data_IF_216356031661
#
_entry.id   IF_216356031661
#
_cell.length_a   1.000
_cell.length_b   1.000
_cell.length_c   1.000
_cell.angle_alpha   90.00
_cell.angle_beta   90.00
_cell.angle_gamma   90.00
#
_symmetry.space_group_name_H-M   'P 1'
#
loop_
_entity.id
_entity.type
_entity.pdbx_description
1 polymer ?
#
# COMPACT_ATOMS: atom_id res chain seq x y z
N UNK A 1 9.49 -16.05 -1.93
CA UNK A 1 9.86 -15.13 -0.84
C UNK A 1 11.49 -16.15 -0.61
N UNK A 2 11.98 -15.53 0.06
CA UNK A 2 13.17 -15.66 0.96
C UNK A 2 13.63 -16.83 1.96
N UNK A 3 14.24 -17.50 1.83
CA UNK A 3 14.21 -18.57 3.52
C UNK A 3 14.94 -17.63 4.82
N UNK A 4 15.86 -16.62 4.42
CA UNK A 4 16.37 -16.22 5.24
C UNK A 4 16.49 -14.58 4.84
N UNK A 5 17.36 -13.68 5.67
CA UNK A 5 17.42 -12.27 5.05
C UNK A 5 19.11 -12.49 4.75
N UNK A 6 19.93 -13.64 4.59
CA UNK A 6 21.52 -13.88 3.78
C UNK A 6 20.98 -14.01 2.50
N UNK A 7 19.75 -14.74 2.20
CA UNK A 7 19.89 -15.50 1.00
C UNK A 7 18.68 -14.42 0.43
N UNK A 8 18.43 -13.17 0.94
CA UNK A 8 17.66 -11.93 0.20
C UNK A 8 18.82 -11.13 -0.15
N UNK A 9 19.66 -10.79 0.70
CA UNK A 9 20.94 -9.86 0.88
C UNK A 9 21.91 -11.00 -0.49
N UNK A 10 21.51 -11.77 -0.93
CA UNK A 10 23.07 -12.51 -1.88
C UNK A 10 21.53 -12.55 -3.28
N UNK A 11 20.60 -12.37 -2.78
CA UNK A 11 19.64 -12.02 -4.43
C UNK A 11 19.49 -11.02 -4.75
N UNK A 12 19.78 -9.87 -3.33
CA UNK A 12 20.19 -8.70 -4.28
C UNK A 12 21.51 -8.21 -4.52
N UNK A 13 22.18 -8.77 -4.32
CA UNK A 13 23.80 -8.77 -4.72
C UNK A 13 24.09 -8.93 -5.91
N UNK A 14 23.00 -10.01 -6.43
CA UNK A 14 23.35 -10.80 -7.79
C UNK A 14 22.46 -9.53 -8.70
N UNK A 15 21.45 -9.05 -7.99
CA UNK A 15 20.62 -8.30 -8.87
C UNK A 15 21.75 -6.57 -9.13
N UNK A 16 22.06 -6.27 -8.17
CA UNK A 16 22.96 -5.50 -7.96
C UNK A 16 24.47 -5.46 -8.91
N UNK A 17 24.92 -6.55 -9.42
CA UNK A 17 25.78 -6.90 -10.45
C UNK A 17 25.26 -6.25 -11.90
N UNK A 18 23.84 -6.42 -12.04
CA UNK A 18 23.14 -6.16 -13.46
C UNK A 18 23.24 -4.73 -13.87
N UNK A 19 23.68 -3.45 -12.77
CA UNK A 19 23.69 -2.70 -13.32
C UNK A 19 24.74 -2.34 -13.78
N UNK A 20 24.69 -0.99 -15.21
CA UNK A 20 25.73 -1.14 -15.77
C UNK A 20 26.66 -0.51 -14.60
N UNK A 21 28.08 -0.73 -15.37
CA UNK A 21 29.22 0.38 -14.43
C UNK A 21 29.46 1.99 -14.89
N UNK A 22 28.38 2.36 -16.03
CA UNK A 22 28.31 3.51 -16.16
C UNK A 22 27.03 3.89 -15.25
N UNK A 23 26.23 3.43 -15.00
CA UNK A 23 25.06 3.44 -14.59
C UNK A 23 24.74 3.72 -12.97
N UNK A 24 23.91 4.05 -12.15
CA UNK A 24 23.93 4.19 -10.45
C UNK A 24 22.96 3.50 -10.09
N UNK A 25 23.61 2.70 -8.94
CA UNK A 25 23.00 2.10 -8.03
C UNK A 25 22.42 2.90 -6.94
N UNK A 26 21.00 2.90 -6.57
CA UNK A 26 21.04 3.44 -5.27
C UNK A 26 20.08 3.05 -4.02
N UNK A 27 20.91 3.66 -2.94
CA UNK A 27 20.30 2.75 -1.64
C UNK A 27 19.96 3.53 -0.56
N UNK A 28 19.59 3.16 0.41
CA UNK A 28 18.71 3.40 0.90
C UNK A 28 20.43 3.53 2.66
N UNK A 29 20.46 4.74 3.11
CA UNK A 29 21.66 4.85 3.93
C UNK A 29 22.07 3.95 5.36
N UNK A 30 20.54 4.00 5.87
CA UNK A 30 20.41 3.22 6.71
C UNK A 30 19.66 2.20 7.07
N UNK A 31 20.15 1.54 5.69
CA UNK A 31 19.78 -0.43 5.35
C UNK A 31 21.14 -0.85 5.45
N UNK A 32 21.64 -1.37 6.21
CA UNK A 32 22.88 -2.42 6.36
C UNK A 32 22.88 -3.17 5.28
N UNK A 33 21.64 -4.36 5.30
CA UNK A 33 21.23 -5.01 4.62
C UNK A 33 21.25 -5.00 2.61
N UNK A 34 21.31 -3.32 2.35
CA UNK A 34 21.41 -2.66 1.34
C UNK A 34 22.66 -2.73 0.49
N UNK A 35 23.56 -1.70 1.86
CA UNK A 35 24.57 -1.69 1.78
C UNK A 35 25.94 -3.01 1.61
N UNK A 36 25.53 -4.09 2.31
CA UNK A 36 26.08 -5.28 2.15
C UNK A 36 25.77 -5.66 0.61
N UNK A 37 24.75 -6.18 -0.01
CA UNK A 37 24.28 -5.94 -1.44
C UNK A 37 24.79 -5.59 -2.13
N UNK A 38 24.96 -4.65 -2.47
CA UNK A 38 25.33 -2.74 -2.84
C UNK A 38 27.15 -3.47 -3.23
N UNK A 39 28.09 -3.89 -2.11
CA UNK A 39 29.51 -4.16 -2.48
C UNK A 39 29.41 -5.01 -4.12
N UNK A 40 28.13 -5.93 -4.33
CA UNK A 40 28.67 -6.49 -5.75
C UNK A 40 28.61 -6.08 -6.40
N UNK A 41 27.88 -5.06 -6.53
CA UNK A 41 27.76 -4.05 -7.84
C UNK A 41 29.23 -3.82 -8.08
N UNK A 42 29.18 -3.12 -9.48
CA UNK A 42 30.67 -2.45 -10.02
C UNK A 42 29.76 -1.13 -10.49
N UNK A 43 29.11 -0.73 -10.48
CA UNK A 43 28.22 0.59 -10.75
C UNK A 43 28.77 1.63 -9.80
N UNK A 44 28.33 2.85 -9.95
CA UNK A 44 28.15 4.42 -8.59
C UNK A 44 27.23 3.85 -7.40
N UNK A 45 27.68 3.34 -6.82
CA UNK A 45 26.93 3.69 -5.28
C UNK A 45 26.32 5.20 -5.05
N UNK A 46 25.23 5.23 -4.85
CA UNK A 46 24.90 6.68 -4.40
C UNK A 46 23.66 6.51 -2.97
N UNK A 47 24.02 7.03 -2.26
CA UNK A 47 23.11 6.91 -0.85
C UNK A 47 21.94 7.92 -0.73
N UNK A 48 20.81 7.37 -0.45
CA UNK A 48 20.20 8.47 0.42
C UNK A 48 18.92 8.15 1.91
N UNK A 49 19.14 9.47 2.31
CA UNK A 49 18.05 9.31 3.91
C UNK A 49 17.71 10.66 4.07
N UNK A 50 17.80 10.37 5.81
CA UNK A 50 17.16 11.89 6.24
C UNK A 50 18.49 12.03 7.31
N UNK A 51 19.18 11.70 7.28
CA UNK A 51 20.37 11.77 7.94
C UNK A 51 21.75 12.78 7.05
N UNK A 52 22.66 14.28 7.49
CA UNK A 52 23.21 14.79 6.87
C UNK A 52 24.58 13.91 6.09
N UNK A 53 24.60 12.32 6.20
CA UNK A 53 26.02 11.86 5.61
C UNK A 53 25.47 11.18 4.64
N UNK A 54 24.50 11.23 3.58
CA UNK A 54 23.68 10.48 2.62
C UNK A 54 24.38 11.60 1.39
N UNK A 55 24.36 11.01 0.03
CA UNK A 55 24.79 11.56 -0.73
C UNK A 55 23.58 12.53 -1.28
N UNK A 56 22.16 11.89 -1.26
CA UNK A 56 21.03 12.64 -1.20
C UNK A 56 20.52 12.74 0.31
N UNK A 57 20.05 13.92 0.75
CA UNK A 57 19.62 13.83 1.83
C UNK A 57 18.12 14.81 2.29
N UNK A 58 16.93 14.83 3.10
CA UNK A 58 15.98 15.73 3.14
C UNK A 58 16.33 15.96 4.88
N UNK A 59 15.93 17.55 5.46
CA UNK A 59 16.26 17.69 6.46
C UNK A 59 14.94 18.62 6.52
N UNK A 60 14.55 19.28 7.24
CA UNK A 60 14.31 20.36 8.33
C UNK A 60 12.48 20.01 7.51
N UNK A 61 12.35 18.93 7.82
CA UNK A 61 11.11 17.83 8.05
C UNK A 61 9.50 18.85 8.41
N UNK A 62 9.12 19.03 7.65
CA UNK A 62 7.56 19.87 9.28
C UNK A 62 6.40 19.02 8.06
N UNK A 63 5.59 19.25 9.14
CA UNK A 63 3.90 18.75 9.02
C UNK A 63 3.21 19.44 7.99
N UNK A 64 2.82 19.48 6.88
CA UNK A 64 1.53 20.51 6.60
C UNK A 64 0.07 20.10 6.90
N UNK A 65 -0.60 20.52 6.43
CA UNK A 65 -2.40 20.21 6.70
C UNK A 65 -2.92 18.60 6.23
N UNK A 66 -1.99 17.78 5.42
CA UNK A 66 -2.20 16.76 4.60
C UNK A 66 -0.87 15.77 4.12
N UNK A 67 0.28 16.41 4.60
CA UNK A 67 1.56 15.87 4.49
C UNK A 67 2.39 16.65 5.25
N UNK A 68 3.33 16.90 4.10
CA UNK A 68 4.88 16.95 5.01
C UNK A 68 5.80 18.16 3.86
N UNK A 69 6.34 19.12 4.51
CA UNK A 69 7.41 19.73 3.36
C UNK A 69 8.87 19.37 4.00
N UNK A 70 10.27 19.60 2.91
CA UNK A 70 11.17 19.44 3.55
C UNK A 70 11.87 19.81 2.66
N UNK A 71 13.15 20.02 3.24
CA UNK A 71 14.92 20.22 2.15
C UNK A 71 15.25 19.43 1.46
N UNK A 72 15.44 19.60 0.21
CA UNK A 72 16.54 18.37 0.08
C UNK A 72 18.00 19.08 -0.68
N UNK A 73 19.20 18.03 -0.14
CA UNK A 73 20.24 18.36 -0.63
C UNK A 73 20.90 16.87 -1.46
N UNK A 74 21.92 17.70 -1.91
CA UNK A 74 22.57 16.52 -2.67
C UNK A 74 24.25 17.33 -2.65
N UNK A 75 24.95 16.06 -2.53
CA UNK A 75 26.44 16.39 -2.08
C UNK A 75 26.77 17.35 -0.81
N UNK A 76 25.60 17.98 -0.55
CA UNK A 76 26.14 19.15 0.74
C UNK A 76 25.25 20.25 -0.42
N UNK A 77 24.98 20.04 -1.12
CA UNK A 77 24.55 21.42 -1.62
C UNK A 77 22.78 21.59 -2.00
N UNK A 78 22.41 22.87 -1.44
CA UNK A 78 20.99 22.89 -1.16
C UNK A 78 20.38 22.42 -3.03
N UNK A 79 19.29 21.05 -2.88
CA UNK A 79 18.69 21.16 -4.41
C UNK A 79 18.07 21.53 -4.45
N UNK A 80 16.14 21.48 -3.88
CA UNK A 80 15.18 22.27 -4.00
C UNK A 80 14.35 21.88 -2.45
N UNK A 81 13.24 22.64 -2.36
CA UNK A 81 12.23 22.45 -1.15
C UNK A 81 11.31 21.50 -1.93
N UNK A 82 10.86 20.64 -0.94
CA UNK A 82 10.03 19.50 -1.41
C UNK A 82 8.71 19.77 -0.55
N UNK A 83 7.35 20.12 -1.13
CA UNK A 83 5.75 19.76 -0.50
C UNK A 83 5.49 18.24 -1.09
N UNK A 84 5.15 17.24 -0.12
CA UNK A 84 4.43 16.37 -0.74
C UNK A 84 3.28 16.05 0.25
N UNK A 85 2.74 15.77 -0.21
CA UNK A 85 1.01 15.34 -0.04
C UNK A 85 0.72 13.91 0.52
N UNK A 86 1.76 13.23 1.49
CA UNK A 86 1.69 12.25 2.05
C UNK A 86 2.72 12.30 3.24
N UNK A 87 1.75 11.75 4.20
CA UNK A 87 2.41 11.87 5.48
C UNK A 87 3.63 10.45 5.70
N UNK A 88 4.69 10.75 7.16
CA UNK A 88 5.37 9.89 7.35
C UNK A 88 6.88 10.07 6.71
N UNK A 89 7.63 9.93 7.31
CA UNK A 89 9.25 9.89 7.12
C UNK A 89 9.96 8.70 5.63
N UNK A 90 8.89 7.12 5.87
CA UNK A 90 9.13 7.05 4.92
C UNK A 90 8.90 7.14 3.21
N UNK A 91 7.44 8.11 3.25
CA UNK A 91 7.33 8.38 2.38
C UNK A 91 8.43 10.02 2.02
N UNK A 92 8.90 10.89 2.84
CA UNK A 92 9.81 11.69 2.73
C UNK A 92 11.29 10.61 1.71
N UNK A 93 11.37 9.29 2.40
CA UNK A 93 12.51 8.88 1.78
C UNK A 93 12.14 8.22 0.70
N UNK A 94 11.07 7.64 0.09
CA UNK A 94 10.41 7.22 -1.63
C UNK A 94 10.91 8.26 -2.12
N UNK A 95 10.36 9.82 -1.94
CA UNK A 95 9.97 10.91 -2.60
C UNK A 95 11.74 11.57 -2.76
N UNK A 96 12.76 11.09 -2.14
CA UNK A 96 13.46 11.43 -2.03
C UNK A 96 14.56 10.47 -3.35
N UNK A 97 14.53 9.07 -2.57
CA UNK A 97 14.77 8.16 -3.77
C UNK A 97 14.17 8.42 -5.41
N UNK A 98 13.00 8.84 -5.45
CA UNK A 98 12.45 9.19 -7.05
C UNK A 98 12.93 10.64 -7.17
N UNK A 99 13.69 11.47 -6.53
CA UNK A 99 13.92 12.92 -6.61
C UNK A 99 15.30 12.56 -7.25
N UNK A 100 16.13 11.76 -6.51
CA UNK A 100 17.50 11.69 -7.06
C UNK A 100 17.51 10.90 -8.20
N UNK A 101 16.76 9.73 -8.49
CA UNK A 101 16.62 8.95 -9.83
C UNK A 101 16.39 9.62 -10.96
N UNK A 102 15.18 10.34 -10.48
CA UNK A 102 14.59 11.61 -11.35
C UNK A 102 15.80 12.99 -12.24
N UNK A 103 16.71 13.44 -11.17
CA UNK A 103 17.51 14.35 -11.38
C UNK A 103 18.56 13.34 -12.31
N UNK A 104 19.08 12.02 -11.90
CA UNK A 104 19.69 11.12 -13.13
C UNK A 104 19.38 10.99 -13.94
N UNK A 105 17.84 10.94 -14.32
CA UNK A 105 17.28 11.03 -15.96
C UNK A 105 17.32 12.57 -16.49
N UNK A 106 17.79 13.13 -16.07
CA UNK A 106 17.70 14.52 -16.71
C UNK A 106 16.68 15.58 -16.33
N UNK A 107 16.13 15.25 -15.33
CA UNK A 107 15.07 15.81 -14.79
C UNK A 107 15.38 17.60 -13.87
N UNK A 108 15.22 18.18 -14.12
CA UNK A 108 15.34 19.92 -13.47
C UNK A 108 14.29 19.79 -12.56
N UNK A 109 15.04 20.31 -11.39
CA UNK A 109 14.52 20.58 -10.09
C UNK A 109 13.02 20.96 -9.96
N UNK A 110 12.94 22.16 -10.91
CA UNK A 110 11.61 23.01 -11.11
C UNK A 110 10.47 21.62 -11.49
N UNK A 111 10.86 20.28 -12.33
CA UNK A 111 9.94 19.33 -12.70
C UNK A 111 9.64 18.52 -11.99
N UNK A 112 11.02 17.45 -10.80
CA UNK A 112 10.50 17.07 -9.77
C UNK A 112 9.83 17.77 -8.76
N UNK A 113 10.00 18.88 -8.57
CA UNK A 113 9.18 19.80 -7.06
C UNK A 113 7.69 19.62 -7.86
N UNK A 114 7.46 20.27 -8.53
CA UNK A 114 6.16 20.38 -9.13
C UNK A 114 4.96 18.77 -9.17
N UNK A 115 6.04 18.13 -9.73
CA UNK A 115 5.24 16.72 -10.27
C UNK A 115 5.51 15.62 -8.51
N UNK A 116 6.37 15.78 -7.74
CA UNK A 116 6.16 15.50 -6.15
C UNK A 116 4.74 16.57 -5.39
N UNK A 117 4.63 17.58 -5.90
CA UNK A 117 3.58 18.69 -4.93
C UNK A 117 1.97 18.34 -5.17
N UNK A 118 2.32 17.37 -7.03
CA UNK A 118 1.03 16.61 -7.36
C UNK A 118 0.93 15.14 -7.32
N UNK A 119 1.91 14.70 -6.65
CA UNK A 119 1.36 13.09 -6.37
C UNK A 119 0.90 12.97 -5.05
N UNK A 120 -0.18 12.65 -5.31
CA UNK A 120 -1.61 11.90 -4.63
C UNK A 120 -1.45 10.43 -3.90
N UNK A 121 -0.52 9.87 -3.96
CA UNK A 121 -0.15 8.18 -3.61
C UNK A 121 -0.02 7.73 -4.96
N UNK A 122 -0.31 6.70 -4.41
CA UNK A 122 -0.12 5.29 -5.63
C UNK A 122 -1.87 5.00 -5.61
N UNK A 123 -2.35 4.75 -6.50
CA UNK A 123 -3.69 4.14 -6.73
C UNK A 123 -4.18 2.79 -5.87
N UNK A 124 -4.76 2.76 -5.25
CA UNK A 124 -4.79 1.16 -4.20
C UNK A 124 -3.80 0.93 -3.60
N UNK A 125 -2.95 1.98 -2.73
CA UNK A 125 -2.38 1.83 -1.45
C UNK A 125 -2.82 2.70 -0.42
N UNK A 126 -3.29 2.48 0.43
CA UNK A 126 -4.38 3.16 1.41
C UNK A 126 -5.05 4.60 0.90
N UNK A 127 -5.49 4.39 -0.42
CA UNK A 127 -6.07 5.76 -1.01
C UNK A 127 -7.53 6.04 -0.27
N UNK A 128 -7.64 7.00 -0.28
CA UNK A 128 -8.86 7.92 0.09
C UNK A 128 -10.03 8.15 -1.53
N UNK A 129 -10.47 6.89 -1.61
CA UNK A 129 -11.55 7.15 -2.98
C UNK A 129 -12.38 8.39 -2.24
N UNK A 130 -13.18 8.33 -1.53
CA UNK A 130 -14.19 9.95 -1.03
C UNK A 130 -15.13 9.37 0.24
N UNK A 131 -16.35 9.69 -0.34
CA UNK A 131 -17.29 9.49 1.16
C UNK A 131 -18.49 9.27 0.02
N UNK A 132 -19.33 8.44 0.70
CA UNK A 132 -21.18 7.96 0.04
C UNK A 132 -21.61 7.83 1.16
N UNK A 133 -22.93 8.77 1.39
CA UNK A 133 -23.70 9.01 2.59
C UNK A 133 -23.11 9.00 4.20
N UNK A 134 -21.72 9.76 3.65
CA UNK A 134 -21.54 10.11 5.52
C UNK A 134 -20.37 8.77 5.70
N UNK A 135 -20.14 7.76 4.76
CA UNK A 135 -19.51 6.74 5.00
C UNK A 135 -18.15 6.99 4.29
N UNK A 136 -17.10 6.95 4.50
CA UNK A 136 -15.44 7.22 4.20
C UNK A 136 -15.32 5.93 3.52
N UNK A 137 -14.22 6.25 2.23
CA UNK A 137 -13.95 5.03 1.14
C UNK A 137 -12.89 5.05 1.20
N UNK A 138 -12.07 3.72 1.40
CA UNK A 138 -10.36 3.34 1.34
C UNK A 138 -10.37 2.53 0.12
N UNK A 139 -9.50 2.29 -0.08
CA UNK A 139 -8.44 1.17 -1.30
C UNK A 139 -7.22 0.86 -0.63
N UNK A 140 -7.02 -0.86 -0.49
CA UNK A 140 -5.82 -0.85 -0.89
C UNK A 140 -5.43 -2.17 -1.51
N UNK A 141 -4.40 -2.38 -1.95
CA UNK A 141 -3.64 -3.46 -2.72
C UNK A 141 -3.35 -4.31 -1.98
N UNK A 142 -3.55 -4.56 -0.63
CA UNK A 142 -3.36 -5.18 0.69
C UNK A 142 -3.54 -6.59 0.05
N UNK A 143 -2.82 -7.86 0.18
CA UNK A 143 -3.11 -9.48 -0.24
C UNK A 143 -2.54 -10.16 0.50
N UNK A 144 -1.53 -9.98 1.53
CA UNK A 144 -0.42 -10.90 2.41
C UNK A 144 -0.99 -10.22 3.78
N UNK A 145 -0.81 -11.70 4.04
CA UNK A 145 -1.76 -10.91 5.76
C UNK A 145 -1.21 -10.01 6.79
N UNK A 146 0.41 -9.90 6.51
CA UNK A 146 1.15 -8.62 6.87
C UNK A 146 1.22 -7.41 6.88
N UNK A 147 0.50 -7.15 5.28
CA UNK A 147 -0.05 -6.02 4.67
C UNK A 147 -1.47 -5.31 5.11
N UNK A 148 -2.29 -6.58 4.83
CA UNK A 148 -3.84 -6.35 5.56
C UNK A 148 -4.16 -5.79 6.80
N UNK A 149 -3.24 -6.43 7.97
CA UNK A 149 -3.27 -6.28 9.31
C UNK A 149 -2.32 -4.76 9.48
N UNK A 150 -1.49 -4.35 8.71
CA UNK A 150 -0.98 -2.48 8.67
C UNK A 150 -1.67 -1.92 8.28
N UNK A 151 -2.85 -2.59 6.54
CA UNK A 151 -3.90 -1.19 6.38
C UNK A 151 -4.52 -1.37 7.22
N UNK A 152 -5.56 -2.07 8.23
CA UNK A 152 -6.37 -2.00 9.45
C UNK A 152 -5.85 -1.17 10.52
N UNK A 153 -5.03 -1.56 11.18
CA UNK A 153 -3.97 -0.93 11.91
C UNK A 153 -4.13 0.74 11.04
N UNK A 154 -3.54 1.08 10.70
CA UNK A 154 -3.53 2.67 9.82
C UNK A 154 -4.74 3.22 9.77
N UNK A 155 -6.07 2.19 9.55
CA UNK A 155 -7.10 2.76 9.24
C UNK A 155 -7.83 3.30 10.64
N UNK A 156 -7.21 2.30 11.78
CA UNK A 156 -7.70 1.87 13.28
C UNK A 156 -7.34 3.32 13.51
N UNK A 157 -6.11 3.80 13.68
CA UNK A 157 -5.36 4.97 13.94
C UNK A 157 -5.86 6.04 13.25
N UNK A 158 -6.16 6.38 12.46
CA UNK A 158 -6.89 7.60 11.56
C UNK A 158 -8.51 7.64 11.28
N UNK A 159 -9.25 6.97 12.31
CA UNK A 159 -10.47 6.94 12.23
C UNK A 159 -10.87 5.90 13.47
N UNK A 160 -10.51 6.58 14.88
CA UNK A 160 -10.49 6.46 15.96
C UNK A 160 -12.68 6.16 16.37
N UNK A 161 -12.71 5.12 16.95
CA UNK A 161 -14.28 4.84 17.27
C UNK A 161 -15.25 4.35 16.12
N UNK A 162 -14.64 4.71 14.70
CA UNK A 162 -15.34 4.59 14.13
C UNK A 162 -15.77 2.89 13.56
N UNK A 163 -16.74 2.85 12.93
CA UNK A 163 -16.99 1.14 12.39
C UNK A 163 -16.01 0.84 11.33
N UNK A 164 -15.32 -0.20 11.21
CA UNK A 164 -14.82 -0.35 10.31
C UNK A 164 -15.04 -1.62 9.49
N UNK A 165 -15.52 -1.45 8.26
CA UNK A 165 -15.81 -2.65 7.12
C UNK A 165 -14.66 -3.03 6.50
N UNK A 166 -14.16 -4.04 6.45
CA UNK A 166 -13.28 -4.84 5.81
C UNK A 166 -13.82 -5.22 4.78
N UNK A 167 -13.70 -5.06 3.60
CA UNK A 167 -13.87 -6.02 2.26
C UNK A 167 -12.60 -6.46 1.88
N UNK A 168 -12.35 -7.66 2.05
CA UNK A 168 -11.29 -8.38 1.48
C UNK A 168 -11.97 -9.64 -0.07
N UNK A 169 -10.97 -9.48 -0.69
CA UNK A 169 -10.86 -10.43 -1.78
C UNK A 169 -9.83 -11.55 -2.01
N UNK A 170 -9.87 -12.39 -1.47
CA UNK A 170 -8.35 -13.49 -1.25
C UNK A 170 -7.60 -13.27 -3.07
N UNK A 171 -6.32 -13.59 -2.73
CA UNK A 171 -5.77 -13.70 -4.06
C UNK A 171 -4.88 -15.26 -4.02
N UNK A 172 -5.29 -15.86 -4.89
CA UNK A 172 -5.06 -17.12 -5.09
C UNK A 172 -5.23 -18.16 -3.71
N UNK A 173 -6.42 -19.26 -3.70
CA UNK A 173 -6.58 -20.42 -2.82
C UNK A 173 -5.48 -21.11 -2.13
N UNK A 174 -4.62 -21.44 -2.76
CA UNK A 174 -3.23 -22.14 -2.51
C UNK A 174 -2.66 -20.48 -1.17
N UNK A 175 -2.29 -19.58 -1.44
CA UNK A 175 -1.83 -18.82 -0.60
C UNK A 175 -2.65 -18.57 0.91
N UNK A 176 -3.91 -18.68 0.88
CA UNK A 176 -5.33 -17.73 1.65
C UNK A 176 -5.43 -19.16 2.79
N UNK A 177 -4.67 -20.47 1.88
CA UNK A 177 -4.86 -21.99 2.71
C UNK A 177 -3.61 -21.98 3.66
N UNK A 178 -2.58 -21.64 2.64
CA UNK A 178 -1.56 -21.60 3.58
C UNK A 178 -0.93 -20.60 4.87
N UNK A 179 -1.46 -19.66 4.93
CA UNK A 179 -1.61 -18.58 5.50
C UNK A 179 -2.76 -18.02 6.55
N UNK A 180 -3.33 -19.18 6.70
CA UNK A 180 -4.75 -19.03 6.97
C UNK A 180 -5.05 -18.25 8.09
N UNK A 181 -4.31 -18.80 8.94
CA UNK A 181 -4.54 -18.38 10.78
C UNK A 181 -3.97 -16.70 10.83
N UNK A 182 -2.83 -16.41 10.30
CA UNK A 182 -2.24 -14.58 9.87
C UNK A 182 -3.48 -14.09 9.11
N UNK A 183 -3.92 -14.78 8.52
CA UNK A 183 -5.58 -14.11 8.03
C UNK A 183 -6.43 -14.03 8.06
N UNK A 184 -6.94 -14.90 9.27
CA UNK A 184 -7.85 -14.78 10.41
C UNK A 184 -7.79 -13.36 11.39
N UNK A 185 -5.69 -13.46 11.87
CA UNK A 185 -5.81 -12.85 13.11
C UNK A 185 -5.71 -11.35 12.63
N UNK A 186 -5.30 -11.32 11.06
CA UNK A 186 -4.85 -9.69 10.41
C UNK A 186 -6.48 -9.13 10.12
N UNK A 187 -7.36 -9.90 9.50
CA UNK A 187 -8.40 -9.34 9.48
C UNK A 187 -9.39 -9.35 10.83
N UNK A 188 -9.51 -9.97 11.96
CA UNK A 188 -10.11 -9.56 13.12
C UNK A 188 -9.68 -8.55 13.55
N UNK A 189 -9.02 -7.42 13.02
CA UNK A 189 -8.69 -6.40 13.28
C UNK A 189 -10.01 -5.36 12.79
N UNK A 190 -10.71 -5.67 12.07
CA UNK A 190 -12.48 -5.00 11.44
C UNK A 190 -13.00 -4.96 12.61
N UNK A 191 -14.22 -4.25 12.41
CA UNK A 191 -15.19 -4.45 12.90
C UNK A 191 -16.47 -5.36 12.27
N UNK A 192 -16.59 -5.24 11.08
CA UNK A 192 -17.28 -6.06 10.31
C UNK A 192 -16.43 -6.69 8.78
N UNK A 193 -16.60 -7.87 8.56
CA UNK A 193 -15.63 -8.24 7.30
C UNK A 193 -16.72 -8.92 6.33
N UNK A 194 -16.02 -8.76 5.28
CA UNK A 194 -16.74 -9.61 4.23
C UNK A 194 -16.15 -10.57 3.54
N UNK A 195 -15.64 -11.31 3.25
CA UNK A 195 -14.96 -11.81 1.75
C UNK A 195 -15.88 -12.34 0.99
N UNK A 196 -15.05 -11.50 -0.15
CA UNK A 196 -15.67 -11.32 -1.86
C UNK A 196 -14.97 -13.16 -2.29
N UNK A 197 -15.48 -13.56 -3.22
CA UNK A 197 -15.04 -14.45 -4.50
C UNK A 197 -13.68 -14.55 -4.36
N UNK A 198 -12.44 -15.39 -4.19
CA UNK A 198 -10.97 -15.36 -4.49
C UNK A 198 -10.79 -15.13 -6.02
N UNK A 199 -10.02 -14.11 -6.10
CA UNK A 199 -9.28 -13.58 -7.32
C UNK A 199 -8.38 -14.88 -7.84
N UNK A 200 -8.63 -15.49 -9.07
CA UNK A 200 -8.29 -17.17 -9.86
C UNK A 200 -7.14 -16.32 -10.39
N UNK A 201 -6.13 -15.60 -10.28
CA UNK A 201 -4.89 -14.74 -11.09
C UNK A 201 -4.07 -16.23 -11.91
N UNK A 202 -4.16 -17.45 -11.20
CA UNK A 202 -3.23 -18.63 -12.17
C UNK A 202 -3.36 -20.04 -11.80
N UNK A 203 -4.98 -19.91 -11.21
CA UNK A 203 -5.38 -21.28 -10.87
C UNK A 203 -6.54 -21.52 -11.10
N UNK A 204 -6.61 -23.04 -11.74
CA UNK A 204 -7.61 -23.41 -12.51
C UNK A 204 -8.93 -23.82 -12.20
N UNK A 205 -9.14 -23.77 -10.80
CA UNK A 205 -10.09 -24.52 -10.43
C UNK A 205 -10.51 -23.68 -9.46
N UNK A 206 -11.86 -23.17 -10.10
CA UNK A 206 -13.03 -22.36 -9.45
C UNK A 206 -13.57 -22.56 -8.28
N UNK A 207 -14.03 -24.22 -8.00
CA UNK A 207 -15.02 -24.52 -7.06
C UNK A 207 -13.96 -24.82 -5.76
N UNK A 208 -12.39 -25.17 -5.86
CA UNK A 208 -11.47 -25.14 -4.68
C UNK A 208 -11.74 -23.44 -4.37
N UNK A 209 -11.55 -22.19 -4.90
CA UNK A 209 -11.35 -21.10 -4.62
C UNK A 209 -12.10 -20.78 -3.84
N UNK A 210 -13.52 -21.00 -4.17
CA UNK A 210 -14.56 -20.18 -3.25
C UNK A 210 -14.56 -21.03 -1.97
N UNK A 211 -14.33 -22.14 -2.03
CA UNK A 211 -14.45 -22.74 -0.25
C UNK A 211 -13.55 -22.40 0.64
N UNK A 212 -12.57 -22.18 0.17
CA UNK A 212 -11.29 -21.53 0.83
C UNK A 212 -11.83 -19.90 1.68
N UNK A 213 -12.19 -19.34 0.23
CA UNK A 213 -12.92 -18.02 0.66
C UNK A 213 -13.88 -18.05 1.92
N UNK A 214 -15.09 -19.08 1.97
CA UNK A 214 -16.01 -19.52 2.99
C UNK A 214 -15.33 -20.05 4.04
N UNK A 215 -14.53 -20.99 4.15
CA UNK A 215 -13.60 -21.10 5.39
C UNK A 215 -12.82 -19.96 6.29
N UNK A 216 -12.26 -19.30 5.37
CA UNK A 216 -11.81 -17.84 6.11
C UNK A 216 -13.18 -17.35 6.44
N UNK A 217 -13.82 -16.95 6.12
CA UNK A 217 -15.04 -16.18 7.17
C UNK A 217 -15.68 -17.10 8.30
N UNK A 218 -16.10 -18.22 8.08
CA UNK A 218 -16.28 -19.21 9.54
C UNK A 218 -15.23 -18.89 9.92
N UNK A 219 -14.22 -18.91 10.01
CA UNK A 219 -12.94 -19.04 11.19
C UNK A 219 -13.16 -17.73 11.83
N UNK A 220 -12.66 -16.83 10.97
CA UNK A 220 -13.47 -15.36 11.73
C UNK A 220 -14.44 -15.31 12.63
N UNK A 221 -15.94 -16.07 12.26
CA UNK A 221 -17.03 -15.89 12.94
C UNK A 221 -16.84 -16.57 13.92
N UNK A 222 -15.72 -17.93 13.82
CA UNK A 222 -15.58 -18.66 15.35
C UNK A 222 -14.88 -17.96 16.33
N UNK A 223 -14.18 -17.07 15.66
CA UNK A 223 -13.03 -16.12 16.35
C UNK A 223 -14.50 -14.69 16.92
N UNK A 224 -15.74 -14.97 17.01
CA UNK A 224 -16.87 -13.79 17.15
C UNK A 224 -15.89 -12.04 16.39
N UNK A 225 -15.02 -12.33 15.43
CA UNK A 225 -15.14 -11.49 14.24
C UNK A 225 -16.61 -11.16 13.35
N UNK A 226 -17.43 -9.98 13.28
CA UNK A 226 -19.11 -10.41 12.38
C UNK A 226 -17.98 -10.60 11.19
N UNK A 227 -18.10 -11.45 10.51
CA UNK A 227 -17.65 -12.35 9.16
C UNK A 227 -18.54 -12.94 8.22
N UNK A 228 -18.77 -12.94 7.08
CA UNK A 228 -19.60 -13.57 6.29
C UNK A 228 -18.93 -13.75 4.71
N UNK A 229 -19.53 -14.42 3.69
CA UNK A 229 -18.62 -14.60 2.61
C UNK A 229 -19.70 -14.12 1.73
N UNK A 230 -19.29 -13.53 0.71
CA UNK A 230 -20.43 -12.80 -0.72
C UNK A 230 -19.58 -13.23 -2.25
N UNK A 231 -19.93 -14.08 -2.67
CA UNK A 231 -19.16 -14.02 -3.62
C UNK A 231 -19.43 -13.28 -4.42
N UNK A 232 -20.36 -12.95 -5.30
CA UNK A 232 -20.49 -12.05 -6.32
C UNK A 232 -20.72 -10.46 -5.85
N UNK A 233 -19.29 -10.11 -6.87
CA UNK A 233 -19.09 -8.58 -6.20
C UNK A 233 -21.10 -7.57 -6.16
N UNK A 234 -21.34 -7.82 -6.73
CA UNK A 234 -22.88 -7.30 -7.23
C UNK A 234 -23.99 -7.50 -6.14
N UNK A 235 -23.84 -8.67 -5.73
CA UNK A 235 -24.15 -8.74 -4.28
C UNK A 235 -23.76 -8.29 -3.45
N UNK A 236 -22.43 -8.26 -3.26
CA UNK A 236 -21.54 -7.74 -1.88
C UNK A 236 -22.03 -5.91 -1.79
N UNK A 237 -22.06 -5.32 -3.51
CA UNK A 237 -22.25 -4.06 -3.12
C UNK A 237 -23.92 -3.82 -2.58
N UNK A 238 -24.85 -4.39 -3.33
CA UNK A 238 -26.17 -4.46 -2.82
C UNK A 238 -25.94 -4.44 -1.38
N UNK A 239 -25.53 -5.63 -0.78
CA UNK A 239 -25.88 -5.85 0.43
C UNK A 239 -25.01 -4.72 1.46
N UNK A 240 -24.20 -4.20 1.04
CA UNK A 240 -23.26 -3.00 1.62
C UNK A 240 -24.00 -1.82 1.74
N UNK A 241 -24.61 -1.57 1.13
CA UNK A 241 -25.60 -0.12 0.28
C UNK A 241 -26.47 -0.28 1.78
N UNK A 242 -27.02 -0.91 1.79
CA UNK A 242 -28.19 -1.82 3.12
C UNK A 242 -27.74 -1.23 4.56
N UNK A 243 -26.55 -2.09 4.14
CA UNK A 243 -26.26 -2.43 5.68
C UNK A 243 -24.95 -0.85 6.29
N UNK A 244 -24.36 0.15 5.35
CA UNK A 244 -23.18 0.84 6.07
C UNK A 244 -24.13 1.61 6.79
N UNK A 245 -23.76 2.46 7.65
CA UNK A 245 -24.35 3.86 8.17
C UNK A 245 -23.24 5.19 8.10
N UNK A 246 -23.93 6.28 8.29
CA UNK A 246 -23.13 7.88 7.87
C UNK A 246 -21.96 7.33 9.36
N UNK A 247 -20.92 7.32 9.25
CA UNK A 247 -19.89 7.52 9.92
C UNK A 247 -19.02 6.25 9.79
N UNK A 248 -19.37 5.12 9.14
CA UNK A 248 -18.38 4.18 8.82
C UNK A 248 -17.37 4.55 8.15
N UNK A 249 -16.39 3.27 8.12
CA UNK A 249 -15.08 3.05 7.14
C UNK A 249 -15.83 2.12 6.40
N UNK A 250 -15.57 2.05 4.95
CA UNK A 250 -15.62 1.24 3.93
C UNK A 250 -14.06 0.98 3.55
N UNK A 251 -13.15 -0.21 3.93
CA UNK A 251 -12.13 -0.18 3.08
C UNK A 251 -11.89 -1.54 2.17
N UNK A 252 -11.76 -1.24 1.02
CA UNK A 252 -11.95 -2.53 0.30
C UNK A 252 -10.40 -3.01 0.17
N UNK A 253 -10.10 -4.55 0.48
CA UNK A 253 -8.95 -4.92 0.12
C UNK A 253 -8.27 -5.95 -0.71
N UNK A 254 -7.51 -5.97 -1.86
CA UNK A 254 -7.34 -7.46 -2.50
C UNK A 254 -6.27 -7.17 -3.63
N UNK A 255 -5.66 -7.65 -4.69
CA UNK A 255 -4.99 -7.12 -5.68
C UNK A 255 -5.39 -7.80 -6.92
N UNK A 256 -7.03 -8.10 -7.02
CA UNK A 256 -7.72 -8.52 -7.97
C UNK A 256 -8.47 -7.38 -8.40
N UNK A 257 -9.74 -7.49 -8.58
CA UNK A 257 -10.90 -6.57 -9.12
C UNK A 257 -11.96 -5.99 -8.00
N UNK A 258 -11.71 -6.40 -6.55
CA UNK A 258 -12.19 -5.73 -5.53
C UNK A 258 -12.63 -3.99 -5.19
N UNK A 259 -11.59 -3.15 -6.45
CA UNK A 259 -11.70 -2.22 -6.72
C UNK A 259 -13.53 -1.49 -7.26
N UNK A 260 -13.82 -2.53 -8.03
CA UNK A 260 -15.10 -2.26 -8.35
C UNK A 260 -16.24 -1.71 -6.70
N UNK A 261 -15.73 -2.37 -6.15
CA UNK A 261 -17.16 -2.09 -5.06
C UNK A 261 -17.10 -0.54 -4.47
N UNK A 262 -16.04 -0.02 -4.39
CA UNK A 262 -16.01 1.63 -3.88
C UNK A 262 -16.37 2.11 -5.25
N UNK A 263 -15.56 1.87 -6.49
CA UNK A 263 -16.03 2.47 -8.13
C UNK A 263 -18.05 2.38 -7.89
N UNK A 264 -18.58 1.02 -7.66
CA UNK A 264 -20.03 1.23 -7.68
C UNK A 264 -20.63 2.51 -6.80
N UNK A 265 -20.17 2.81 -5.75
CA UNK A 265 -20.49 3.53 -4.48
C UNK A 265 -19.84 5.52 -5.21
N UNK A 266 -19.04 5.09 -5.74
CA UNK A 266 -18.55 6.64 -6.20
C UNK A 266 -19.46 6.59 -7.48
N UNK A 267 -19.63 5.98 -8.29
CA UNK A 267 -20.65 6.47 -9.54
C UNK A 267 -22.19 6.91 -9.08
N UNK A 268 -22.87 6.47 -8.14
CA UNK A 268 -23.76 6.31 -7.19
C UNK A 268 -24.27 7.86 -7.15
N UNK A 269 -22.79 8.59 -6.45
CA UNK A 269 -22.84 9.80 -6.15
C UNK A 269 -23.23 10.90 -7.32
N UNK A 270 -22.63 10.49 -8.13
CA UNK A 270 -22.47 11.25 -9.62
C UNK A 270 -24.41 11.16 -10.22
N UNK A 271 -24.58 9.83 -10.34
CA UNK A 271 -26.55 9.86 -10.85
C UNK A 271 -27.37 10.38 -9.84
N UNK A 272 -27.22 10.88 -8.26
CA UNK A 272 -27.93 11.56 -7.89
C UNK A 272 -27.77 12.99 -7.73
N UNK A 273 -26.44 13.61 -8.16
CA UNK A 273 -26.01 14.63 -8.24
C UNK A 273 -26.76 15.12 -9.65
N UNK A 274 -27.07 14.28 -10.89
CA UNK A 274 -27.27 15.01 -12.14
C UNK A 274 -28.94 15.27 -12.21
N UNK A 275 -29.50 14.82 -11.25
CA UNK A 275 -31.16 14.22 -11.42
C UNK A 275 -31.70 15.90 -10.47
#
# INVERSE_FOLDING_TARGET
>A
CYANLNEAIEAYAQFAQNVNREGVLMIAADCEAAAQAARASRARVVTFGTTPHSDWWATDLRKTFSGQRFRVFYQGDFFSEIELDLPGKHNVSNALAATALSHYAGCSPMQIRVALSQFRGIKRRFEAIGSYRGVTLLDDYAHHPTAVAKTLEAAREQFPNRRLWAVYQPHQASRTTSLESEFVEALGKADEVIIAHTFAAREANSESEDRTAVQLAEKLSARKVRARYCGALDQLIESLDDALCPGDVLLTMGAGDIDRVHNAFTRRLFRHHAS
#
